data_IF_337458281958
#
_entry.id   IF_337458281958
#
_cell.length_a   1.000
_cell.length_b   1.000
_cell.length_c   1.000
_cell.angle_alpha   90.00
_cell.angle_beta   90.00
_cell.angle_gamma   90.00
#
_symmetry.space_group_name_H-M   'P 1'
#
loop_
_entity.id
_entity.type
_entity.pdbx_description
1 polymer ?
#
# COMPACT_ATOMS: atom_id res chain seq x y z
N UNK A 1 8.29 -33.44 -28.55
CA UNK A 1 9.61 -32.62 -27.14
C UNK A 1 9.00 -31.47 -26.94
N UNK A 2 8.53 -31.07 -27.68
CA UNK A 2 7.71 -29.29 -27.01
C UNK A 2 6.79 -29.40 -26.46
N UNK A 3 5.86 -30.59 -26.43
CA UNK A 3 4.84 -30.42 -25.58
C UNK A 3 5.36 -30.60 -23.94
N UNK A 4 6.10 -31.98 -23.89
CA UNK A 4 6.70 -31.99 -22.91
C UNK A 4 7.73 -30.83 -21.94
N UNK A 5 8.15 -29.81 -23.05
CA UNK A 5 8.89 -28.70 -22.77
C UNK A 5 8.13 -27.29 -21.99
N UNK A 6 6.76 -27.20 -22.77
CA UNK A 6 5.84 -26.59 -22.41
C UNK A 6 4.82 -26.80 -20.89
N UNK A 7 5.33 -28.18 -20.58
CA UNK A 7 4.83 -28.43 -19.41
C UNK A 7 5.82 -27.92 -18.72
N UNK A 8 6.97 -28.31 -18.32
CA UNK A 8 7.83 -28.23 -17.45
C UNK A 8 7.83 -26.89 -17.37
N UNK A 9 8.07 -25.86 -18.02
CA UNK A 9 7.86 -24.45 -18.54
C UNK A 9 6.91 -23.97 -17.39
N UNK A 10 5.28 -24.67 -17.26
CA UNK A 10 4.45 -24.05 -17.26
C UNK A 10 4.30 -24.92 -15.29
N UNK A 11 4.57 -25.77 -15.12
CA UNK A 11 5.20 -26.14 -14.16
C UNK A 11 6.14 -25.07 -13.10
N UNK A 12 7.08 -24.68 -13.75
CA UNK A 12 7.81 -23.59 -13.19
C UNK A 12 7.50 -22.75 -13.09
N UNK A 13 6.30 -22.40 -13.69
CA UNK A 13 6.13 -20.59 -13.49
C UNK A 13 4.89 -20.96 -11.65
N UNK A 14 4.76 -22.20 -11.96
CA UNK A 14 3.42 -22.42 -10.95
C UNK A 14 4.04 -22.37 -10.02
N UNK A 15 5.41 -23.62 -9.74
CA UNK A 15 6.22 -23.25 -8.37
C UNK A 15 6.75 -22.00 -7.87
N UNK A 16 7.16 -20.74 -8.80
CA UNK A 16 7.66 -19.54 -8.46
C UNK A 16 6.43 -18.86 -8.35
N UNK A 17 5.22 -19.07 -8.50
CA UNK A 17 3.92 -18.34 -7.79
C UNK A 17 3.42 -18.96 -6.49
N UNK A 18 3.75 -20.03 -6.20
CA UNK A 18 3.63 -20.81 -5.26
C UNK A 18 4.37 -20.62 -4.15
N UNK A 19 6.20 -20.05 -4.13
CA UNK A 19 7.04 -19.50 -3.34
C UNK A 19 6.53 -18.18 -3.11
N UNK A 20 6.05 -17.21 -3.95
CA UNK A 20 5.69 -16.32 -3.74
C UNK A 20 4.56 -16.23 -2.78
N UNK A 21 2.90 -17.06 -2.92
CA UNK A 21 2.37 -16.88 -2.55
C UNK A 21 3.00 -17.56 -0.48
N UNK A 22 3.57 -18.44 -0.87
CA UNK A 22 3.61 -19.09 0.76
C UNK A 22 4.82 -17.93 1.93
N UNK A 23 5.05 -16.93 1.05
CA UNK A 23 5.88 -15.63 1.41
C UNK A 23 4.89 -14.99 2.36
N UNK A 24 3.42 -15.10 1.47
CA UNK A 24 2.71 -13.43 2.40
C UNK A 24 2.39 -14.24 4.21
N UNK A 25 2.15 -13.18 4.49
CA UNK A 25 2.02 -13.12 6.34
C UNK A 25 0.17 -14.15 6.14
N UNK A 26 -0.68 -13.50 5.67
CA UNK A 26 -1.92 -13.83 5.96
C UNK A 26 -2.45 -14.54 4.56
N UNK A 27 -3.17 -15.53 4.39
CA UNK A 27 -3.60 -16.34 3.23
C UNK A 27 -4.95 -16.26 3.15
N UNK A 28 -5.67 -14.96 2.60
CA UNK A 28 -7.04 -14.71 2.71
C UNK A 28 -7.72 -15.30 1.78
N UNK A 29 -6.67 -15.71 0.59
CA UNK A 29 -6.99 -16.60 -0.94
C UNK A 29 -6.67 -17.82 -1.17
N UNK A 30 -6.04 -18.43 0.16
CA UNK A 30 -5.74 -19.74 -0.12
C UNK A 30 -6.25 -20.97 -0.56
N UNK A 31 -8.03 -21.34 -0.68
CA UNK A 31 -8.64 -22.12 -1.70
C UNK A 31 -8.99 -21.53 -3.00
N UNK A 32 -9.23 -20.58 -3.00
CA UNK A 32 -9.43 -20.00 -4.63
C UNK A 32 -7.77 -20.26 -5.15
N UNK A 33 -6.87 -20.08 -4.42
CA UNK A 33 -5.21 -20.24 -5.15
C UNK A 33 -4.92 -22.02 -5.09
N UNK A 34 -5.25 -22.28 -4.42
CA UNK A 34 -5.56 -23.95 -4.17
C UNK A 34 -5.70 -24.49 -5.30
N UNK A 35 -7.69 -24.31 -6.07
CA UNK A 35 -8.15 -24.46 -6.71
C UNK A 35 -7.90 -24.24 -8.21
N UNK A 36 -7.30 -23.36 -8.15
CA UNK A 36 -6.81 -22.77 -9.52
C UNK A 36 -5.46 -23.35 -9.57
N UNK A 37 -4.46 -23.69 -8.64
CA UNK A 37 -3.28 -24.92 -8.79
C UNK A 37 -4.13 -25.92 -9.54
N UNK A 38 -5.00 -26.65 -8.88
CA UNK A 38 -5.45 -27.70 -9.14
C UNK A 38 -6.32 -27.84 -10.58
N UNK A 39 -6.46 -26.61 -11.02
CA UNK A 39 -7.51 -26.31 -12.17
C UNK A 39 -5.98 -26.43 -13.62
N UNK A 40 -5.07 -25.56 -13.45
CA UNK A 40 -4.47 -25.89 -14.01
C UNK A 40 -3.64 -27.06 -14.15
N UNK A 41 -3.24 -27.73 -13.25
CA UNK A 41 -2.25 -28.92 -12.99
C UNK A 41 -3.37 -29.95 -13.89
N UNK A 42 -4.64 -30.31 -13.57
CA UNK A 42 -5.46 -31.07 -14.46
C UNK A 42 -5.61 -31.01 -15.56
N UNK A 43 -5.51 -29.48 -16.36
CA UNK A 43 -5.66 -29.34 -17.76
C UNK A 43 -4.15 -29.77 -18.33
N UNK A 44 -2.36 -29.68 -17.53
CA UNK A 44 -1.70 -30.41 -18.32
C UNK A 44 -1.55 -32.12 -17.88
N UNK A 45 -2.04 -32.63 -16.99
CA UNK A 45 -2.40 -33.95 -16.67
C UNK A 45 -3.26 -34.49 -17.68
N UNK A 46 -4.29 -34.00 -18.29
CA UNK A 46 -5.33 -34.69 -19.17
C UNK A 46 -4.72 -34.67 -21.05
N UNK A 47 -3.74 -33.98 -20.85
CA UNK A 47 -2.51 -33.82 -22.87
C UNK A 47 -1.47 -33.95 -22.49
N UNK A 48 -1.16 -34.66 -21.48
CA UNK A 48 0.69 -35.07 -21.44
C UNK A 48 0.94 -35.19 -22.57
N UNK A 49 0.52 -35.69 -23.89
CA UNK A 49 1.27 -36.38 -24.68
C UNK A 49 1.39 -35.05 -25.66
N UNK A 50 0.40 -34.31 -25.91
CA UNK A 50 -0.45 -33.49 -27.06
C UNK A 50 -1.05 -32.06 -26.48
N UNK A 51 -0.59 -30.75 -26.82
CA UNK A 51 -1.32 -29.71 -26.15
C UNK A 51 -1.97 -29.47 -27.50
N UNK A 52 -2.63 -28.83 -28.09
CA UNK A 52 -2.59 -27.50 -29.04
C UNK A 52 -2.42 -26.37 -28.72
N UNK A 53 -1.90 -25.57 -29.37
CA UNK A 53 -1.72 -24.11 -29.32
C UNK A 53 -2.83 -23.49 -28.76
N UNK A 54 -4.05 -23.88 -29.03
CA UNK A 54 -5.37 -23.10 -28.20
C UNK A 54 -5.28 -23.67 -26.38
N UNK A 55 -5.20 -24.59 -26.26
CA UNK A 55 -5.05 -25.44 -25.13
C UNK A 55 -3.57 -24.71 -24.56
N UNK A 56 -2.78 -24.67 -25.06
CA UNK A 56 -1.20 -23.92 -24.66
C UNK A 56 -1.70 -22.45 -24.08
N UNK A 57 -2.47 -21.84 -24.62
CA UNK A 57 -2.61 -20.21 -25.14
C UNK A 57 -3.41 -20.44 -23.38
N UNK A 58 -4.81 -21.39 -23.39
CA UNK A 58 -5.96 -21.36 -22.74
C UNK A 58 -4.96 -21.59 -21.11
N UNK A 59 -3.76 -22.44 -21.11
CA UNK A 59 -2.84 -22.81 -20.14
C UNK A 59 -2.09 -21.40 -19.59
N UNK A 60 -1.72 -20.92 -20.58
CA UNK A 60 -0.86 -19.38 -20.13
C UNK A 60 -1.61 -18.34 -19.67
N UNK A 61 -2.97 -18.55 -20.12
CA UNK A 61 -3.96 -17.27 -19.70
C UNK A 61 -3.88 -17.90 -17.74
N UNK A 62 -4.71 -18.79 -17.68
CA UNK A 62 -5.12 -19.50 -16.57
C UNK A 62 -3.78 -19.59 -15.25
N UNK A 63 -2.08 -19.50 -16.24
CA UNK A 63 -0.88 -19.06 -15.35
C UNK A 63 -1.23 -17.93 -14.97
N UNK A 64 -1.43 -16.43 -15.84
CA UNK A 64 -1.21 -15.70 -15.44
C UNK A 64 -2.29 -14.99 -14.16
N UNK A 65 -4.12 -15.69 -14.03
CA UNK A 65 -4.43 -15.60 -13.47
C UNK A 65 -3.93 -16.08 -12.02
N UNK A 66 -3.10 -17.10 -11.51
CA UNK A 66 -2.35 -17.26 -10.73
C UNK A 66 -1.71 -16.13 -10.13
N UNK A 67 -0.92 -15.90 -11.34
CA UNK A 67 0.01 -14.81 -10.73
C UNK A 67 -0.94 -13.00 -10.00
N UNK A 68 -2.03 -13.32 -10.75
CA UNK A 68 -2.98 -11.79 -10.24
C UNK A 68 -3.98 -12.52 -8.87
N UNK A 69 -3.80 -13.60 -8.69
CA UNK A 69 -4.35 -13.94 -7.27
C UNK A 69 -3.17 -13.40 -5.95
N UNK A 70 -1.77 -14.01 -6.71
CA UNK A 70 -0.63 -13.47 -5.63
C UNK A 70 -0.69 -11.86 -5.39
N UNK A 71 -1.23 -10.87 -6.71
CA UNK A 71 -1.14 -9.77 -6.38
C UNK A 71 -1.83 -9.21 -5.80
N UNK A 72 -3.40 -9.82 -5.77
CA UNK A 72 -4.31 -9.71 -5.17
C UNK A 72 -4.17 -9.82 -3.33
N UNK A 73 -3.55 -11.00 -3.25
CA UNK A 73 -2.79 -11.37 -1.65
C UNK A 73 -2.35 -10.25 -0.73
N UNK A 74 -1.38 -9.70 -2.15
CA UNK A 74 -0.08 -9.02 -1.60
C UNK A 74 -0.95 -7.50 -1.34
N UNK A 75 -1.87 -7.13 -1.96
CA UNK A 75 -2.85 -5.91 -1.68
C UNK A 75 -3.34 -5.84 -0.12
N UNK A 76 -4.23 -7.21 0.00
CA UNK A 76 -4.88 -7.69 0.72
C UNK A 76 -4.04 -7.97 2.31
N UNK A 77 -2.48 -7.98 2.08
CA UNK A 77 -1.47 -8.36 3.07
C UNK A 77 -1.07 -6.69 3.44
N UNK A 78 -1.05 -5.50 2.57
CA UNK A 78 -0.80 -4.38 2.67
C UNK A 78 -1.12 -3.81 4.43
N UNK A 79 -0.28 -2.93 4.76
CA UNK A 79 -0.97 -2.19 6.18
C UNK A 79 -1.92 -1.48 5.52
N UNK A 80 -1.98 -0.84 4.55
CA UNK A 80 -3.07 0.52 3.92
C UNK A 80 -4.33 -0.34 3.69
N UNK A 81 -4.49 -0.98 3.32
CA UNK A 81 -5.37 -1.93 3.15
C UNK A 81 -6.28 -2.87 4.52
N UNK A 82 -4.87 -3.01 5.54
CA UNK A 82 -5.77 -3.61 6.99
C UNK A 82 -6.03 -2.37 7.97
N UNK A 83 -5.55 -0.97 7.65
CA UNK A 83 -6.50 0.32 8.30
C UNK A 83 -8.19 0.32 7.72
N UNK A 84 -7.58 0.43 6.51
CA UNK A 84 -8.91 0.80 5.64
C UNK A 84 -10.09 -0.13 4.94
N UNK A 85 -9.92 -1.40 5.32
CA UNK A 85 -10.69 -2.66 4.93
C UNK A 85 -12.57 -2.37 4.88
N UNK A 86 -12.71 -1.72 6.00
CA UNK A 86 -14.15 -1.10 6.41
C UNK A 86 -14.61 -0.14 5.34
N UNK A 87 -13.30 0.64 5.06
CA UNK A 87 -14.00 1.40 3.99
C UNK A 87 -14.83 0.77 2.46
N UNK A 88 -16.12 1.75 2.66
CA UNK A 88 -17.28 0.79 1.58
C UNK A 88 -16.79 1.25 0.05
N UNK A 89 -16.06 1.83 -0.09
CA UNK A 89 -15.06 2.20 -1.26
C UNK A 89 -14.20 0.44 -1.61
N UNK A 90 -13.60 0.69 -0.76
CA UNK A 90 -12.43 -0.15 -0.32
C UNK A 90 -12.92 -1.29 -0.60
N UNK A 91 -14.46 -1.98 0.33
CA UNK A 91 -14.94 -3.26 0.26
C UNK A 91 -15.51 -3.32 -1.23
N UNK A 92 -16.20 -2.51 -1.26
CA UNK A 92 -16.54 -2.49 -3.03
C UNK A 92 -15.78 -2.89 -4.02
N UNK A 93 -14.23 -2.54 -4.12
CA UNK A 93 -13.14 -2.66 -5.16
C UNK A 93 -12.75 -3.96 -4.57
N UNK A 94 -12.55 -4.38 -3.49
CA UNK A 94 -12.12 -5.78 -3.52
C UNK A 94 -13.26 -6.76 -3.97
N UNK A 95 -14.45 -6.41 -3.91
CA UNK A 95 -15.09 -7.45 -4.21
C UNK A 95 -15.40 -7.73 -5.62
N UNK A 96 -15.05 -6.28 -6.49
CA UNK A 96 -15.06 -6.52 -8.01
C UNK A 96 -13.46 -6.94 -8.74
N UNK A 97 -12.66 -7.01 -7.27
CA UNK A 97 -11.45 -7.42 -7.85
C UNK A 97 -11.39 -9.63 -7.90
N UNK A 98 -11.94 -9.69 -6.27
CA UNK A 98 -12.44 -11.14 -6.40
C UNK A 98 -13.11 -11.45 -7.33
N UNK A 99 -13.86 -11.20 -7.75
CA UNK A 99 -14.92 -11.18 -9.01
C UNK A 99 -14.86 -11.78 -10.57
N UNK A 100 -13.64 -10.59 -10.95
CA UNK A 100 -13.07 -10.32 -12.11
C UNK A 100 -11.68 -11.27 -11.87
N UNK A 101 -10.88 -11.48 -10.99
CA UNK A 101 -9.79 -12.82 -10.95
C UNK A 101 -10.43 -14.15 -10.58
N UNK A 102 -11.11 -14.57 -9.72
CA UNK A 102 -11.51 -15.87 -8.69
C UNK A 102 -12.60 -15.99 -9.63
N UNK A 103 -13.02 -15.32 -10.35
CA UNK A 103 -14.44 -15.80 -11.54
C UNK A 103 -14.36 -17.29 -12.17
N UNK A 104 -15.32 -17.80 -12.36
CA UNK A 104 -15.42 -18.36 -13.16
C UNK A 104 -15.13 -18.65 -14.79
N UNK A 105 -15.63 -17.40 -15.44
CA UNK A 105 -15.01 -16.84 -16.36
C UNK A 105 -13.87 -16.95 -17.17
N UNK A 106 -13.97 -17.00 -18.54
CA UNK A 106 -12.51 -16.68 -19.25
C UNK A 106 -11.59 -15.56 -18.72
N UNK A 107 -9.98 -15.87 -18.33
CA UNK A 107 -9.02 -15.09 -17.93
C UNK A 107 -9.11 -13.78 -18.83
N UNK A 108 -9.32 -12.72 -19.02
CA UNK A 108 -8.46 -11.50 -19.27
C UNK A 108 -7.14 -10.54 -18.19
N UNK A 109 -6.01 -10.69 -19.00
CA UNK A 109 -5.01 -9.86 -17.84
C UNK A 109 -5.02 -8.92 -17.70
N UNK A 110 -5.90 -7.85 -18.97
CA UNK A 110 -5.43 -6.44 -19.35
C UNK A 110 -6.87 -6.11 -18.02
N UNK A 111 -8.22 -6.75 -18.09
CA UNK A 111 -8.96 -6.24 -17.15
C UNK A 111 -8.44 -6.47 -15.95
N UNK A 112 -7.77 -7.36 -15.55
CA UNK A 112 -7.45 -8.28 -13.93
C UNK A 112 -6.26 -6.98 -13.89
N UNK A 113 -5.56 -6.85 -14.89
CA UNK A 113 -4.16 -5.74 -14.55
C UNK A 113 -5.06 -4.10 -13.75
N UNK A 114 -5.98 -3.80 -14.61
CA UNK A 114 -6.91 -2.89 -14.39
C UNK A 114 -7.32 -2.58 -13.29
N UNK A 115 -8.00 -3.76 -13.06
CA UNK A 115 -8.84 -4.05 -11.64
C UNK A 115 -7.84 -3.68 -10.68
N UNK A 116 -6.84 -4.33 -10.63
CA UNK A 116 -5.62 -4.54 -9.37
C UNK A 116 -4.96 -3.21 -9.06
N UNK A 117 -4.66 -2.25 -10.26
CA UNK A 117 -4.51 -1.01 -10.36
C UNK A 117 -5.54 -0.21 -9.84
N UNK A 118 -6.63 0.00 -10.26
CA UNK A 118 -7.73 0.68 -9.11
C UNK A 118 -7.89 0.42 -8.07
N UNK A 119 -8.19 -0.80 -7.32
CA UNK A 119 -8.04 -1.31 -5.80
C UNK A 119 -6.37 -0.62 -5.32
N UNK A 120 -5.55 -0.94 -5.77
CA UNK A 120 -4.15 -0.28 -5.05
C UNK A 120 -4.47 1.54 -4.83
N UNK A 121 -4.98 2.24 -6.40
CA UNK A 121 -5.00 3.61 -5.97
C UNK A 121 -6.19 3.77 -4.71
N UNK A 122 -7.45 3.13 -5.05
CA UNK A 122 -8.43 3.18 -3.78
C UNK A 122 -8.17 3.15 -2.08
N UNK A 123 -7.42 2.10 -2.31
CA UNK A 123 -6.48 1.70 -0.85
C UNK A 123 -5.81 3.04 -0.47
N UNK A 124 -4.82 3.55 -1.57
CA UNK A 124 -3.76 4.18 -1.39
C UNK A 124 -4.97 5.94 -1.26
N UNK A 125 -5.99 6.03 -1.77
CA UNK A 125 -6.60 7.04 -1.09
C UNK A 125 -7.60 7.32 0.07
N UNK A 126 -8.06 6.03 0.23
CA UNK A 126 -8.59 6.07 2.12
C UNK A 126 -7.38 6.47 2.65
N UNK A 127 -6.26 5.32 2.77
CA UNK A 127 -5.00 6.28 3.62
C UNK A 127 -4.60 7.62 3.98
N UNK A 128 -5.00 8.48 2.69
CA UNK A 128 -4.44 9.73 2.60
C UNK A 128 -5.50 10.46 4.13
N UNK A 129 -4.71 11.03 5.30
CA UNK A 129 -5.31 11.46 6.31
C UNK A 129 -5.93 13.02 5.83
N UNK A 130 -7.38 12.77 5.69
CA UNK A 130 -8.28 13.68 5.20
C UNK A 130 -7.93 15.56 5.58
N UNK A 131 -8.09 16.56 5.29
CA UNK A 131 -7.79 17.61 5.44
C UNK A 131 -8.64 17.43 7.13
N UNK A 132 -9.98 17.58 7.01
CA UNK A 132 -10.44 17.44 8.04
C UNK A 132 -10.29 16.47 9.37
N UNK A 133 -9.54 15.21 9.05
CA UNK A 133 -8.95 14.62 10.04
C UNK A 133 -7.66 15.33 10.85
N UNK A 134 -6.72 15.62 9.94
CA UNK A 134 -5.79 17.17 10.56
C UNK A 134 -6.32 18.20 11.34
N UNK A 135 -7.58 18.24 10.65
CA UNK A 135 -7.94 19.74 11.76
C UNK A 135 -8.12 18.91 13.13
N UNK A 136 -9.12 18.21 13.28
CA UNK A 136 -9.69 17.00 14.06
C UNK A 136 -8.26 17.28 15.14
N UNK A 137 -7.66 16.42 14.40
CA UNK A 137 -6.16 16.22 15.57
C UNK A 137 -5.64 17.47 15.59
N UNK A 138 -5.39 18.57 14.73
CA UNK A 138 -4.83 20.20 15.55
C UNK A 138 -5.55 20.71 16.31
N UNK A 139 -7.22 20.71 16.15
CA UNK A 139 -7.92 21.17 17.28
C UNK A 139 -7.90 20.81 18.64
N UNK A 140 -7.51 18.96 18.78
CA UNK A 140 -7.74 18.12 19.92
C UNK A 140 -6.40 18.22 20.28
N UNK A 141 -5.31 19.04 20.01
CA UNK A 141 -3.85 18.89 20.19
C UNK A 141 -3.71 20.38 20.85
N UNK A 142 -4.82 21.25 20.26
CA UNK A 142 -4.99 22.57 20.86
C UNK A 142 -3.60 23.44 21.31
N UNK A 143 -3.21 23.55 20.12
CA UNK A 143 -1.64 24.40 20.00
C UNK A 143 -1.73 24.80 18.59
N UNK A 144 -1.05 26.54 19.00
CA UNK A 144 -0.91 27.41 17.80
C UNK A 144 -0.48 26.80 16.18
N UNK A 145 -0.40 27.40 15.39
CA UNK A 145 0.03 26.58 14.07
C UNK A 145 1.41 27.38 14.11
N UNK A 146 2.21 25.98 13.51
CA UNK A 146 3.54 26.14 13.48
C UNK A 146 4.61 24.94 14.22
N UNK A 147 3.64 24.28 15.00
CA UNK A 147 4.19 23.38 16.16
C UNK A 147 4.20 21.95 15.90
N UNK A 148 3.74 21.39 14.72
CA UNK A 148 4.22 20.43 13.87
C UNK A 148 5.57 20.16 12.75
N UNK A 149 6.13 19.14 12.80
CA UNK A 149 7.74 18.64 12.48
C UNK A 149 7.71 16.99 12.00
N UNK A 150 8.36 16.91 11.17
CA UNK A 150 8.82 15.33 10.32
C UNK A 150 10.13 14.96 11.02
N UNK A 151 10.31 13.75 11.68
CA UNK A 151 11.50 13.17 11.60
C UNK A 151 12.26 12.98 10.07
N UNK A 152 13.22 12.48 9.89
CA UNK A 152 14.33 11.63 8.48
C UNK A 152 13.02 11.38 7.76
N UNK A 153 12.49 10.51 8.58
CA UNK A 153 11.88 9.25 7.72
C UNK A 153 10.26 9.82 7.42
N UNK A 154 10.21 11.13 7.65
CA UNK A 154 8.46 11.51 7.15
C UNK A 154 7.55 11.23 8.16
N UNK A 155 7.64 10.73 9.57
CA UNK A 155 6.57 10.55 10.78
C UNK A 155 6.54 11.89 11.40
N UNK A 156 5.60 12.23 11.69
CA UNK A 156 4.82 13.33 12.18
C UNK A 156 5.55 13.69 13.99
N UNK A 157 5.78 14.57 14.07
CA UNK A 157 5.59 15.09 15.57
C UNK A 157 5.41 16.53 15.81
N UNK A 158 4.96 16.71 17.20
CA UNK A 158 4.79 18.48 17.64
C UNK A 158 5.87 18.54 18.74
N UNK A 159 6.25 20.07 18.98
CA UNK A 159 7.14 20.41 19.74
C UNK A 159 6.27 21.46 20.63
N UNK A 160 6.03 21.00 21.91
CA UNK A 160 4.46 21.95 22.75
C UNK A 160 5.62 22.96 23.33
N UNK A 161 5.13 24.01 24.02
CA UNK A 161 5.66 25.14 24.78
C UNK A 161 5.39 26.04 24.03
N UNK A 162 6.97 26.80 23.54
CA UNK A 162 6.98 27.87 22.08
C UNK A 162 6.97 27.24 21.38
N UNK A 163 7.02 25.98 21.14
CA UNK A 163 7.21 25.33 19.67
C UNK A 163 8.59 25.29 19.00
N UNK A 164 9.43 26.13 19.94
CA UNK A 164 10.88 25.92 19.09
C UNK A 164 11.66 24.36 20.06
N UNK A 165 12.82 24.15 19.06
CA UNK A 165 13.79 22.62 19.77
C UNK A 165 14.49 22.72 20.62
N UNK A 166 14.35 22.39 22.00
CA UNK A 166 14.75 23.09 23.29
C UNK A 166 15.64 21.14 23.78
N UNK A 167 14.89 20.31 22.96
CA UNK A 167 15.42 18.54 23.06
C UNK A 167 15.77 18.10 22.55
N UNK A 168 16.46 17.09 22.15
CA UNK A 168 16.80 15.85 21.57
C UNK A 168 15.83 14.79 21.87
N UNK A 169 14.95 14.26 21.42
CA UNK A 169 14.05 13.31 21.86
C UNK A 169 14.44 11.80 20.69
N UNK A 170 13.68 11.09 20.70
CA UNK A 170 13.34 9.89 19.59
C UNK A 170 11.73 9.86 19.33
N UNK A 171 12.45 9.70 17.86
CA UNK A 171 10.52 9.21 17.14
C UNK A 171 10.02 7.98 17.94
N UNK A 172 9.00 7.76 17.74
CA UNK A 172 7.77 7.10 18.49
C UNK A 172 7.73 5.74 17.12
N UNK A 173 7.73 5.80 16.10
CA UNK A 173 7.66 5.23 14.92
C UNK A 173 8.96 4.48 14.53
N UNK A 174 9.89 5.25 14.46
CA UNK A 174 11.32 4.92 13.56
C UNK A 174 12.55 5.10 14.57
N UNK A 175 12.39 5.26 15.61
CA UNK A 175 13.75 5.79 16.48
C UNK A 175 14.68 6.27 16.05
N UNK A 176 14.46 7.44 15.20
CA UNK A 176 15.04 8.40 14.37
C UNK A 176 15.38 9.56 15.78
N UNK A 177 16.31 10.85 15.33
CA UNK A 177 16.67 11.53 16.66
C UNK A 177 15.80 12.46 15.57
N UNK A 178 15.05 13.28 16.91
CA UNK A 178 14.10 14.40 16.30
C UNK A 178 14.16 15.07 17.68
N UNK A 179 13.82 16.79 17.10
CA UNK A 179 13.14 17.63 18.15
C UNK A 179 14.85 18.78 17.76
N UNK A 180 15.46 19.04 18.70
CA UNK A 180 16.73 20.12 18.29
C UNK A 180 17.35 20.91 20.09
N UNK A 181 18.14 22.16 19.58
CA UNK A 181 18.54 22.59 20.57
C UNK A 181 18.80 24.06 20.74
N UNK A 182 18.65 25.23 21.74
CA UNK A 182 18.39 26.29 21.09
C UNK A 182 17.66 27.12 20.60
N UNK A 183 16.39 26.30 20.41
CA UNK A 183 15.08 26.41 19.78
C UNK A 183 15.85 26.11 18.49
N UNK A 184 17.02 25.86 17.62
CA UNK A 184 17.16 24.77 16.51
C UNK A 184 16.79 23.68 16.59
N UNK A 185 16.02 23.88 15.13
CA UNK A 185 15.89 22.00 14.76
C UNK A 185 16.94 21.54 14.33
N UNK A 186 17.27 20.05 14.67
CA UNK A 186 18.12 19.13 14.11
C UNK A 186 18.06 19.10 12.15
N UNK A 187 19.25 19.23 11.74
CA UNK A 187 18.92 19.90 10.02
C UNK A 187 18.11 18.96 9.44
N UNK A 188 18.30 17.51 9.95
CA UNK A 188 17.69 16.14 9.17
C UNK A 188 15.98 16.05 9.66
N UNK A 189 15.65 17.04 10.60
CA UNK A 189 14.21 17.47 10.96
C UNK A 189 13.52 18.43 10.10
N UNK A 190 12.23 18.12 9.58
CA UNK A 190 11.33 19.33 8.85
C UNK A 190 10.21 19.71 9.34
N UNK A 191 9.94 21.04 9.70
CA UNK A 191 8.72 21.55 9.50
C UNK A 191 7.10 20.97 8.87
N UNK A 192 6.39 21.12 9.33
CA UNK A 192 5.36 20.38 8.98
C UNK A 192 3.81 21.07 8.99
N UNK A 193 3.96 22.25 7.73
CA UNK A 193 2.90 23.20 7.95
C UNK A 193 1.68 22.72 7.56
N UNK A 194 1.85 21.71 6.56
CA UNK A 194 0.69 20.97 6.14
C UNK A 194 -0.12 20.34 6.98
N UNK A 195 -0.06 20.14 8.24
CA UNK A 195 -1.13 19.76 9.63
C UNK A 195 -2.09 20.49 9.97
N UNK A 196 -1.04 21.80 9.92
CA UNK A 196 -2.31 23.08 10.85
C UNK A 196 -1.89 24.46 9.87
N UNK A 197 -1.49 24.40 8.25
CA UNK A 197 -1.80 25.37 7.68
C UNK A 197 -0.19 26.54 7.78
N UNK A 198 0.42 26.59 8.94
CA UNK A 198 1.57 27.24 8.97
C UNK A 198 2.04 27.49 7.39
N UNK A 199 2.88 28.42 7.48
CA UNK A 199 4.07 28.47 6.21
C UNK A 199 5.25 28.27 7.02
N UNK A 200 5.63 28.30 8.42
CA UNK A 200 6.77 28.63 9.18
C UNK A 200 6.82 27.70 10.40
N UNK A 201 7.98 27.50 11.47
CA UNK A 201 7.34 26.60 12.48
C UNK A 201 7.26 28.16 13.32
N UNK A 202 7.11 27.91 15.00
CA UNK A 202 6.11 28.53 15.60
C UNK A 202 7.31 29.70 16.33
N UNK A 203 8.51 29.43 15.92
CA UNK A 203 9.80 29.85 16.41
C UNK A 203 10.89 29.83 15.35
N UNK A 204 10.52 30.97 14.80
CA UNK A 204 11.43 30.82 13.25
C UNK A 204 11.40 32.87 13.51
N UNK A 205 12.99 33.34 12.51
CA UNK A 205 12.80 34.20 12.81
C UNK A 205 11.75 35.28 11.39
N UNK A 206 10.78 34.42 10.63
CA UNK A 206 9.97 34.74 10.26
C UNK A 206 9.04 34.70 10.74
N UNK A 207 8.38 33.73 11.92
CA UNK A 207 7.42 33.85 12.95
C UNK A 207 7.24 35.10 13.28
N UNK A 208 8.33 35.45 14.11
CA UNK A 208 8.68 36.36 14.99
C UNK A 208 8.07 38.08 14.23
N UNK A 209 7.98 38.25 13.27
CA UNK A 209 8.12 38.62 12.26
C UNK A 209 6.14 38.82 11.77
N UNK A 210 5.76 38.24 12.74
CA UNK A 210 3.92 37.72 12.14
C UNK A 210 3.48 36.87 11.22
N UNK A 211 4.41 36.53 10.55
CA UNK A 211 4.47 36.18 8.78
C UNK A 211 3.39 34.68 9.10
N UNK A 212 2.89 34.20 10.17
CA UNK A 212 1.81 33.33 9.88
C UNK A 212 0.58 33.58 10.41
N UNK A 213 0.26 35.22 10.84
CA UNK A 213 -0.94 35.70 11.38
C UNK A 213 -1.55 36.43 10.29
N UNK A 214 -0.77 36.50 9.20
CA UNK A 214 -1.11 37.52 7.83
C UNK A 214 -2.60 36.18 6.98
N UNK A 215 -3.81 36.53 7.79
CA UNK A 215 -4.67 36.27 7.11
C UNK A 215 -4.85 37.19 5.49
N UNK A 216 -4.32 36.42 4.66
CA UNK A 216 -5.45 36.46 2.94
C UNK A 216 -6.49 35.84 2.96
#
# INVERSE_FOLDING_TARGET
MESRFFIINILKKIYERCQEYKSLPDKNLASSFEKQIAFVCGALERNINKITQQQQQDVLNETKRLHSIVQLEKILNHNMYRINRNNKNVEEMVILACGTILGQTAYCEDKSLETLKQLETVVNAAGTVTKEEKEMVVRAMGMRSGHWFKCPNGHYYCIGECGGAMQVSKCNECGASIGGTSHRLLDNNRHAGEMDGSKFAAYSEEYNNMANFRFM
#
